data_IF_611468444294
#
_entry.id   IF_611468444294
#
_cell.length_a   1.000
_cell.length_b   1.000
_cell.length_c   1.000
_cell.angle_alpha   90.00
_cell.angle_beta   90.00
_cell.angle_gamma   90.00
#
_symmetry.space_group_name_H-M   'P 1'
#
loop_
_entity.id
_entity.type
_entity.pdbx_description
1 polymer ?
#
# COMPACT_ATOMS: atom_id res chain seq x y z
N UNK A 1 5.82 8.87 5.83
CA UNK A 1 5.09 8.36 4.51
C UNK A 1 3.47 8.06 4.60
N UNK A 2 3.33 8.26 2.98
CA UNK A 2 1.94 7.93 2.67
C UNK A 2 1.35 6.71 2.86
N UNK A 3 0.18 6.61 3.64
CA UNK A 3 -0.35 5.27 4.29
C UNK A 3 -1.10 4.20 2.65
N UNK A 4 -0.07 4.39 1.80
CA UNK A 4 -0.22 2.81 0.77
C UNK A 4 0.16 2.01 1.42
N UNK A 5 0.05 0.72 1.57
CA UNK A 5 0.23 -0.50 1.84
C UNK A 5 2.14 -1.34 0.86
N UNK A 6 1.56 -0.34 -0.33
CA UNK A 6 2.46 0.15 -1.11
C UNK A 6 3.60 0.57 -1.42
N UNK A 7 3.53 1.98 -0.59
CA UNK A 7 4.74 2.74 0.23
C UNK A 7 4.87 2.23 1.94
N UNK A 8 4.23 1.40 3.07
CA UNK A 8 4.65 1.56 4.01
C UNK A 8 5.02 0.19 4.30
N UNK A 9 4.41 -0.86 3.37
CA UNK A 9 5.23 -2.17 3.98
C UNK A 9 6.55 -1.83 3.81
N UNK A 10 7.10 -1.88 3.05
CA UNK A 10 8.35 -1.36 2.61
C UNK A 10 9.17 -0.74 3.09
N UNK A 11 8.38 0.56 3.49
CA UNK A 11 9.35 1.37 4.79
C UNK A 11 9.42 0.85 6.06
N UNK A 12 8.13 0.23 6.23
CA UNK A 12 8.36 -0.77 7.74
C UNK A 12 9.69 -1.96 7.73
N UNK A 13 9.53 -2.51 6.23
CA UNK A 13 10.70 -3.55 6.49
C UNK A 13 11.98 -3.47 6.04
N UNK A 14 12.23 -1.97 5.26
CA UNK A 14 13.67 -1.32 5.32
C UNK A 14 14.21 -0.44 5.98
N UNK A 15 13.01 0.12 6.99
CA UNK A 15 13.72 1.31 7.63
C UNK A 15 14.10 2.31 6.76
N UNK A 16 13.93 2.82 5.43
CA UNK A 16 13.96 3.70 4.65
C UNK A 16 12.43 4.14 3.94
N UNK A 17 12.74 5.51 3.19
CA UNK A 17 11.66 6.60 2.57
C UNK A 17 11.21 5.87 1.55
N UNK A 18 10.05 5.82 0.82
CA UNK A 18 8.97 6.01 -0.99
C UNK A 18 10.91 5.93 -1.64
N UNK A 19 11.03 7.30 -1.23
CA UNK A 19 12.42 7.67 -2.60
C UNK A 19 13.64 7.21 -2.57
N UNK A 20 14.33 6.14 -1.32
CA UNK A 20 15.35 5.21 -1.64
C UNK A 20 14.48 3.78 -1.68
N UNK A 21 13.71 3.32 -1.36
CA UNK A 21 13.43 1.83 -1.28
C UNK A 21 12.50 2.20 -3.12
N UNK A 22 12.22 3.12 -3.85
CA UNK A 22 11.39 3.14 -5.07
C UNK A 22 10.12 2.75 -5.13
N UNK A 23 9.60 2.55 -3.85
CA UNK A 23 7.82 1.80 -3.84
C UNK A 23 6.73 3.10 -3.21
N UNK A 24 5.84 3.32 -4.01
CA UNK A 24 4.91 4.57 -3.46
C UNK A 24 3.84 3.65 -4.05
N UNK A 25 3.36 3.89 -5.09
CA UNK A 25 2.04 3.47 -5.50
C UNK A 25 2.72 1.74 -5.94
N UNK A 26 1.02 1.00 -6.40
CA UNK A 26 1.56 -0.14 -7.09
C UNK A 26 1.62 0.20 -8.76
N UNK A 27 1.45 1.08 -9.48
CA UNK A 27 1.50 1.14 -10.83
C UNK A 27 2.18 2.60 -11.14
N UNK A 28 3.41 2.49 -11.88
CA UNK A 28 4.79 3.24 -12.59
C UNK A 28 4.46 3.63 -14.01
N UNK A 29 4.12 4.88 -14.15
CA UNK A 29 4.65 5.05 -15.99
C UNK A 29 5.69 4.62 -16.14
N UNK A 30 5.58 4.19 -17.26
CA UNK A 30 6.72 3.22 -18.37
C UNK A 30 6.56 3.02 -20.03
N UNK A 31 7.34 3.84 -20.30
CA UNK A 31 7.09 3.59 -22.47
C UNK A 31 7.58 2.12 -22.66
N UNK A 32 8.36 0.98 -21.60
CA UNK A 32 8.09 -0.12 -21.61
C UNK A 32 7.29 -0.88 -20.99
N UNK A 33 5.86 -0.63 -21.05
CA UNK A 33 4.82 -1.36 -20.38
C UNK A 33 5.08 -2.87 -20.85
N UNK A 34 4.78 -3.77 -19.58
CA UNK A 34 4.47 -5.43 -20.43
C UNK A 34 2.90 -6.03 -20.71
N UNK A 35 2.06 -4.49 -20.00
CA UNK A 35 1.01 -4.83 -20.22
C UNK A 35 0.43 -4.00 -22.12
N UNK A 36 1.31 -3.60 -22.53
CA UNK A 36 1.02 -3.18 -24.15
C UNK A 36 0.24 -4.10 -24.90
N UNK A 37 0.01 -5.13 -24.97
CA UNK A 37 -0.77 -6.15 -25.80
C UNK A 37 -2.36 -5.98 -25.03
N UNK A 38 -2.83 -5.77 -23.97
CA UNK A 38 -4.19 -5.79 -23.25
C UNK A 38 -5.02 -4.72 -23.77
N UNK A 39 -4.72 -3.61 -24.32
CA UNK A 39 -5.16 -2.83 -25.16
C UNK A 39 -6.11 -3.53 -25.98
N UNK A 40 -5.82 -4.80 -26.18
CA UNK A 40 -6.67 -5.12 -27.33
C UNK A 40 -8.49 -5.28 -26.59
N UNK A 41 -8.09 -5.70 -25.18
CA UNK A 41 -9.34 -5.96 -24.78
C UNK A 41 -10.14 -4.84 -24.16
N UNK A 42 -9.59 -3.61 -24.35
CA UNK A 42 -10.14 -2.84 -24.41
C UNK A 42 -11.38 -2.50 -25.51
N UNK A 43 -11.33 -3.46 -26.76
CA UNK A 43 -12.17 -3.25 -27.90
C UNK A 43 -13.40 -4.27 -27.56
N UNK A 44 -13.08 -5.41 -26.86
CA UNK A 44 -14.12 -6.02 -26.20
C UNK A 44 -15.17 -5.69 -25.44
N UNK A 45 -16.40 -6.52 -25.89
CA UNK A 45 -17.52 -5.98 -24.59
C UNK A 45 -17.45 -6.10 -23.51
N UNK A 46 -17.49 -4.47 -22.71
CA UNK A 46 -16.41 -4.40 -21.28
C UNK A 46 -17.91 -4.94 -20.25
N UNK A 47 -19.18 -5.25 -20.57
CA UNK A 47 -19.87 -5.26 -20.23
C UNK A 47 -19.73 -6.85 -18.91
N UNK A 48 -18.10 -7.80 -20.04
CA UNK A 48 -17.84 -9.07 -19.81
C UNK A 48 -16.75 -8.98 -19.03
N UNK A 49 -15.53 -7.66 -19.57
CA UNK A 49 -13.99 -7.84 -19.27
C UNK A 49 -13.94 -6.91 -18.21
N UNK A 50 -14.82 -5.98 -18.03
CA UNK A 50 -14.84 -5.06 -16.42
C UNK A 50 -15.33 -5.51 -15.22
N UNK A 51 -15.88 -7.14 -15.30
CA UNK A 51 -16.05 -7.53 -14.27
C UNK A 51 -14.99 -8.25 -13.58
N UNK A 52 -14.97 -7.91 -11.60
CA UNK A 52 -14.52 -8.09 -11.31
C UNK A 52 -13.98 -10.11 -11.09
N UNK A 53 -14.53 -10.56 -11.14
CA UNK A 53 -14.14 -11.96 -11.42
C UNK A 53 -13.37 -12.43 -13.35
N UNK A 54 -13.35 -11.85 -13.82
CA UNK A 54 -12.63 -11.59 -14.72
C UNK A 54 -11.54 -11.04 -14.72
N UNK A 55 -11.01 -10.43 -14.03
CA UNK A 55 -10.23 -9.10 -13.66
C UNK A 55 -9.47 -10.07 -12.75
N UNK A 56 -10.07 -10.26 -11.73
CA UNK A 56 -9.71 -11.12 -10.75
C UNK A 56 -8.30 -13.00 -11.54
N UNK A 57 -9.20 -13.42 -12.07
CA UNK A 57 -8.66 -14.75 -13.19
C UNK A 57 -7.48 -14.29 -13.71
N UNK A 58 -7.79 -12.97 -14.50
CA UNK A 58 -6.36 -12.28 -15.59
C UNK A 58 -5.40 -11.93 -14.87
N UNK A 59 -5.65 -11.31 -13.65
CA UNK A 59 -4.82 -11.31 -12.81
C UNK A 59 -3.90 -12.51 -11.88
N UNK A 60 -4.58 -13.05 -11.85
CA UNK A 60 -3.69 -14.48 -11.17
C UNK A 60 -3.01 -15.28 -12.68
N UNK A 61 -3.45 -15.18 -14.18
CA UNK A 61 -2.61 -16.04 -14.86
C UNK A 61 -1.71 -14.71 -15.74
N UNK A 62 -1.70 -13.51 -15.29
CA UNK A 62 -0.68 -12.33 -15.24
C UNK A 62 0.51 -12.81 -14.05
N UNK A 63 0.35 -12.79 -13.25
CA UNK A 63 1.00 -13.15 -12.18
C UNK A 63 1.49 -14.88 -12.93
N UNK A 64 1.13 -15.88 -13.47
CA UNK A 64 1.60 -16.80 -13.54
C UNK A 64 2.77 -16.77 -14.62
N UNK A 65 2.27 -16.14 -16.15
CA UNK A 65 2.91 -15.69 -17.26
C UNK A 65 4.48 -14.71 -16.61
N UNK A 66 4.18 -13.68 -16.02
CA UNK A 66 5.34 -12.89 -15.60
C UNK A 66 5.87 -13.22 -14.37
N UNK A 67 5.77 -14.68 -14.01
CA UNK A 67 6.53 -14.82 -12.26
C UNK A 67 6.18 -14.06 -11.42
N UNK A 68 5.57 -13.16 -11.24
CA UNK A 68 5.13 -12.19 -9.98
C UNK A 68 5.03 -13.21 -8.91
N UNK A 69 5.97 -12.85 -7.54
CA UNK A 69 5.32 -13.58 -6.16
C UNK A 69 5.18 -12.65 -5.03
N UNK A 70 4.91 -11.53 -5.65
CA UNK A 70 4.49 -10.51 -4.81
C UNK A 70 2.92 -10.07 -5.21
N UNK A 71 2.36 -8.80 -4.30
CA UNK A 71 0.54 -9.34 -4.66
C UNK A 71 0.65 -8.01 -5.70
N UNK A 72 -0.47 -8.81 -7.14
CA UNK A 72 -0.81 -7.64 -8.35
C UNK A 72 -2.50 -8.55 -8.52
N UNK A 73 -3.23 -7.46 -8.62
CA UNK A 73 -4.15 -7.52 -9.29
C UNK A 73 -4.65 -5.97 -9.96
N UNK A 74 -5.16 -6.47 -10.86
CA UNK A 74 -5.67 -5.31 -12.54
C UNK A 74 -6.63 -4.11 -11.58
N UNK A 75 -7.27 -4.47 -10.69
CA UNK A 75 -8.31 -3.49 -10.07
C UNK A 75 -9.18 -3.20 -11.20
N UNK A 76 -9.69 -2.06 -11.17
CA UNK A 76 -10.78 -1.30 -12.38
C UNK A 76 -9.58 -0.73 -13.06
N UNK A 77 -8.37 -0.62 -13.76
CA UNK A 77 -7.62 -0.47 -14.65
C UNK A 77 -7.77 -0.11 -15.73
N UNK A 78 -8.63 0.35 -16.93
CA UNK A 78 -8.69 0.49 -18.12
C UNK A 78 -7.94 -0.41 -18.55
N UNK A 79 -7.92 -1.35 -19.73
CA UNK A 79 -7.41 -2.35 -20.52
C UNK A 79 -6.54 -1.43 -21.28
N UNK A 80 -6.93 -0.27 -22.44
CA UNK A 80 -5.97 0.99 -22.96
C UNK A 80 -5.20 1.94 -22.25
N UNK A 81 -6.14 1.73 -20.80
CA UNK A 81 -4.39 2.74 -19.83
C UNK A 81 -3.33 1.39 -19.18
N UNK A 82 -3.73 0.65 -19.14
CA UNK A 82 -2.53 -0.45 -18.98
C UNK A 82 -1.35 -0.22 -19.76
N UNK A 83 -1.73 0.08 -21.26
CA UNK A 83 -0.15 0.24 -21.55
C UNK A 83 0.41 1.18 -21.93
N UNK A 84 0.25 1.73 -20.81
CA UNK A 84 1.11 3.16 -20.32
C UNK A 84 2.17 2.81 -19.06
N UNK A 85 1.54 1.48 -18.26
CA UNK A 85 1.96 1.55 -16.75
C UNK A 85 2.70 0.22 -17.07
N UNK A 86 3.57 0.26 -15.67
CA UNK A 86 4.36 -0.84 -15.05
C UNK A 86 3.91 -1.15 -13.69
N UNK A 87 4.10 -2.93 -13.13
CA UNK A 87 3.85 -2.83 -11.87
C UNK A 87 4.74 -2.90 -10.87
N UNK A 88 4.66 -2.20 -9.64
CA UNK A 88 6.13 -1.91 -8.71
C UNK A 88 6.01 -3.75 -8.06
N UNK A 89 4.48 -4.29 -7.30
CA UNK A 89 4.87 -5.17 -6.21
C UNK A 89 4.89 -6.77 -7.22
N UNK A 90 6.09 -6.68 -7.96
CA UNK A 90 6.37 -8.25 -8.57
C UNK A 90 6.46 -9.16 -7.97
N UNK A 91 7.62 -8.49 -6.55
CA UNK A 91 8.50 -9.74 -5.57
C UNK A 91 7.13 -9.55 -4.31
N UNK A 92 7.45 -10.75 -3.65
CA UNK A 92 6.81 -10.31 -2.68
C UNK A 92 7.79 -9.88 -1.37
N UNK A 93 7.16 -8.90 -0.79
CA UNK A 93 8.25 -8.01 0.37
C UNK A 93 8.41 -9.18 1.95
N UNK A 94 7.88 -9.82 1.71
CA UNK A 94 7.86 -10.97 3.03
C UNK A 94 9.27 -11.76 2.92
N UNK A 95 10.20 -11.67 2.02
CA UNK A 95 10.76 -12.40 2.10
C UNK A 95 12.25 -11.89 2.13
N UNK A 96 13.56 -12.94 2.05
CA UNK A 96 14.86 -12.27 1.98
C UNK A 96 14.79 -11.65 0.19
N UNK A 97 15.50 -10.31 -0.03
CA UNK A 97 15.10 -9.95 -0.82
C UNK A 97 14.40 -9.78 -1.98
N UNK A 98 13.17 -9.31 -1.24
CA UNK A 98 11.56 -8.91 -1.51
C UNK A 98 11.84 -7.45 -2.38
N UNK A 99 12.66 -6.53 -1.69
CA UNK A 99 12.85 -4.96 -2.18
C UNK A 99 14.24 -5.46 -2.58
N UNK A 100 14.54 -5.09 -3.92
CA UNK A 100 15.52 -5.09 -4.66
C UNK A 100 16.38 -4.24 -4.27
N UNK A 101 16.25 -2.89 -4.00
CA UNK A 101 17.20 -1.51 -3.90
C UNK A 101 17.82 -1.49 -2.39
N UNK A 102 16.94 -1.77 -1.38
CA UNK A 102 17.20 -1.95 0.15
C UNK A 102 17.04 -2.94 0.91
N UNK A 103 17.79 -3.76 1.76
CA UNK A 103 17.86 -4.75 2.97
C UNK A 103 16.64 -4.28 3.45
N UNK A 104 15.89 -5.25 3.92
CA UNK A 104 14.64 -5.54 4.82
C UNK A 104 14.82 -6.11 5.88
N UNK A 105 14.07 -6.37 7.13
CA UNK A 105 14.42 -7.34 8.29
C UNK A 105 14.90 -8.48 8.01
N UNK A 106 14.08 -8.88 6.56
CA UNK A 106 14.24 -10.78 6.61
C UNK A 106 15.79 -10.55 5.77
N UNK A 107 16.09 -9.92 5.23
CA UNK A 107 17.71 -9.53 4.83
C UNK A 107 18.85 -9.73 6.00
N UNK A 108 18.61 -9.27 6.68
CA UNK A 108 19.49 -9.06 7.84
C UNK A 108 19.06 -10.28 9.18
N UNK A 109 17.86 -10.56 9.29
CA UNK A 109 17.94 -11.83 10.04
C UNK A 109 19.09 -12.88 9.13
N UNK A 110 18.30 -12.95 7.83
CA UNK A 110 19.88 -14.48 6.98
C UNK A 110 21.32 -13.82 7.33
N UNK A 111 21.20 -12.62 7.40
CA UNK A 111 22.97 -11.92 7.44
C UNK A 111 23.54 -12.34 8.84
N UNK A 112 22.53 -12.07 9.58
CA UNK A 112 22.78 -12.42 10.85
C UNK A 112 22.40 -14.01 12.28
N UNK A 113 22.15 -14.97 10.87
CA UNK A 113 21.49 -16.04 11.20
C UNK A 113 20.69 -16.29 12.65
N UNK A 114 19.89 -15.26 12.27
CA UNK A 114 18.36 -15.18 13.37
C UNK A 114 17.28 -15.68 12.70
N UNK A 115 17.19 -16.89 13.38
CA UNK A 115 15.84 -17.79 12.71
C UNK A 115 14.41 -16.97 12.93
N UNK A 116 13.81 -17.01 11.85
CA UNK A 116 12.54 -15.74 12.21
C UNK A 116 11.42 -17.16 11.38
N UNK A 117 10.61 -16.56 12.06
CA UNK A 117 9.37 -17.01 11.23
C UNK A 117 8.50 -15.47 10.65
N UNK A 118 8.15 -15.62 9.43
CA UNK A 118 7.34 -14.61 8.75
C UNK A 118 5.64 -15.10 8.32
N UNK A 119 4.70 -14.57 7.91
CA UNK A 119 3.73 -14.82 7.98
C UNK A 119 3.52 -15.58 6.09
N UNK A 120 2.80 -16.12 6.02
CA UNK A 120 2.22 -16.15 4.33
C UNK A 120 0.89 -15.70 4.45
N UNK A 121 1.31 -13.91 3.70
CA UNK A 121 -0.05 -13.18 3.44
C UNK A 121 -1.27 -14.04 2.98
N UNK A 122 -0.66 -14.70 1.31
CA UNK A 122 -2.01 -15.41 1.12
C UNK A 122 -2.65 -16.46 1.75
N UNK A 123 -2.36 -16.87 3.22
CA UNK A 123 -3.66 -17.39 4.07
C UNK A 123 -4.35 -16.49 4.74
N UNK A 124 -5.40 -17.04 5.42
CA UNK A 124 -6.43 -16.83 6.22
C UNK A 124 -5.51 -15.99 7.18
N UNK A 125 -5.97 -15.31 8.42
CA UNK A 125 -5.41 -15.04 9.20
C UNK A 125 -5.75 -15.72 10.46
N UNK A 126 -6.57 -16.75 10.39
CA UNK A 126 -6.48 -17.80 11.59
C UNK A 126 -5.73 -19.10 11.20
N UNK A 127 -5.20 -19.58 9.75
CA UNK A 127 -4.54 -20.06 9.75
C UNK A 127 -2.58 -19.39 9.94
N UNK A 128 -2.57 -18.19 9.68
CA UNK A 128 -1.31 -17.51 9.81
C UNK A 128 -0.85 -17.43 11.43
N UNK A 129 -1.63 -17.46 11.89
CA UNK A 129 -1.85 -17.26 13.45
C UNK A 129 -1.89 -18.90 14.62
N UNK A 130 -2.33 -19.83 13.69
CA UNK A 130 -1.94 -21.17 13.68
C UNK A 130 -0.50 -21.47 13.82
N UNK A 131 0.02 -21.26 12.25
CA UNK A 131 1.36 -21.60 12.14
C UNK A 131 2.13 -21.17 13.09
N UNK A 132 1.82 -19.66 12.92
CA UNK A 132 2.86 -18.68 14.00
C UNK A 132 2.97 -19.37 15.46
N UNK A 133 2.12 -19.97 15.97
CA UNK A 133 1.61 -20.50 17.27
C UNK A 133 2.24 -21.63 17.46
N UNK A 134 2.28 -22.70 16.49
CA UNK A 134 3.06 -23.79 16.17
C UNK A 134 4.72 -23.44 16.14
N UNK A 135 5.04 -22.66 15.38
CA UNK A 135 6.54 -22.09 15.28
C UNK A 135 6.85 -21.76 16.55
N UNK A 136 6.68 -20.62 17.59
CA UNK A 136 6.72 -20.62 18.63
C UNK A 136 6.80 -21.65 19.53
N UNK A 137 5.87 -22.38 19.58
CA UNK A 137 5.79 -23.91 20.53
C UNK A 137 6.94 -25.13 19.96
N UNK A 138 7.35 -24.50 19.16
CA UNK A 138 9.05 -24.86 19.62
C UNK A 138 10.00 -24.72 19.52
N UNK A 139 9.78 -23.55 20.15
CA UNK A 139 11.08 -22.88 20.83
C UNK A 139 12.47 -22.58 20.37
N UNK A 140 12.50 -22.17 18.71
CA UNK A 140 13.59 -22.07 17.73
C UNK A 140 13.52 -20.73 17.44
N UNK A 141 12.53 -20.07 16.88
CA UNK A 141 12.83 -18.96 16.20
C UNK A 141 12.94 -17.91 17.55
N UNK A 142 13.29 -16.98 16.87
CA UNK A 142 13.87 -15.40 17.34
C UNK A 142 12.86 -14.06 17.09
N UNK A 143 12.85 -14.54 16.29
CA UNK A 143 11.68 -13.20 15.21
C UNK A 143 10.60 -13.85 14.90
N UNK A 144 9.43 -13.35 15.17
CA UNK A 144 7.85 -13.36 14.29
C UNK A 144 7.31 -12.68 13.68
N UNK A 145 7.13 -12.16 12.72
CA UNK A 145 6.71 -10.67 11.77
C UNK A 145 5.12 -11.50 11.73
N UNK A 146 4.41 -10.92 11.66
CA UNK A 146 2.74 -11.66 11.58
C UNK A 146 2.03 -10.28 10.38
N UNK A 147 1.62 -10.62 9.35
CA UNK A 147 1.01 -9.81 8.92
C UNK A 147 -0.80 -9.82 8.92
N UNK A 148 -1.66 -9.39 8.84
CA UNK A 148 -3.05 -9.72 9.59
C UNK A 148 -3.87 -8.39 8.89
N UNK A 149 -3.99 -8.34 7.41
CA UNK A 149 -4.49 -7.68 7.15
C UNK A 149 -6.00 -7.09 6.95
N UNK A 150 -6.21 -8.01 7.98
CA UNK A 150 -8.87 -8.39 7.31
C UNK A 150 -8.69 -7.00 8.45
N UNK A 151 -8.58 -5.95 8.93
CA UNK A 151 -8.93 -5.05 10.35
C UNK A 151 -8.87 -4.14 8.53
N UNK A 152 -7.71 -3.87 7.81
CA UNK A 152 -8.27 -2.75 6.88
C UNK A 152 -9.15 -2.87 6.34
N UNK A 153 -9.40 -4.17 5.50
CA UNK A 153 -10.49 -4.82 4.47
C UNK A 153 -11.89 -4.51 5.62
N UNK A 154 -11.69 -4.53 6.52
CA UNK A 154 -12.93 -4.17 7.73
C UNK A 154 -13.48 -2.91 7.67
N UNK A 155 -12.72 -1.89 7.94
CA UNK A 155 -12.98 -0.57 8.07
C UNK A 155 -13.46 -0.05 6.35
N UNK A 156 -12.84 -0.96 5.33
CA UNK A 156 -13.21 -0.20 4.16
C UNK A 156 -14.47 -0.20 3.62
N UNK A 157 -15.23 -1.56 4.38
CA UNK A 157 -16.37 -2.22 4.03
C UNK A 157 -17.33 -1.59 4.93
N UNK A 158 -17.08 -0.82 5.97
CA UNK A 158 -17.73 -0.01 7.23
C UNK A 158 -17.68 0.56 7.84
N UNK A 159 -16.95 1.51 7.31
CA UNK A 159 -16.05 2.37 7.86
C UNK A 159 -14.51 2.50 8.79
N UNK A 160 -13.89 3.35 9.59
CA UNK A 160 -12.80 3.11 10.38
C UNK A 160 -13.85 2.95 12.02
N UNK A 161 -14.62 3.25 12.23
CA UNK A 161 -15.22 3.30 13.20
C UNK A 161 -17.07 2.04 13.51
N UNK A 162 -17.19 1.83 14.64
CA UNK A 162 -18.65 1.32 14.24
C UNK A 162 -18.32 -0.75 14.92
N UNK A 163 -19.26 -1.67 15.35
CA UNK A 163 -19.95 -2.82 16.09
C UNK A 163 -18.66 -3.97 15.07
N UNK A 164 -18.42 -3.38 13.87
CA UNK A 164 -18.21 -4.69 12.71
C UNK A 164 -16.29 -4.47 13.41
N UNK A 165 -15.88 -2.88 13.18
CA UNK A 165 -14.45 -3.01 13.68
C UNK A 165 -14.21 -3.32 14.74
N UNK A 166 -15.04 -2.77 15.59
CA UNK A 166 -15.01 -3.15 17.30
C UNK A 166 -14.56 -4.91 17.89
N UNK A 167 -15.67 -5.31 17.03
CA UNK A 167 -15.56 -6.61 17.40
C UNK A 167 -14.14 -7.87 16.49
N UNK A 168 -14.09 -7.14 15.31
CA UNK A 168 -12.67 -7.57 15.07
C UNK A 168 -11.54 -6.82 15.68
N UNK A 169 -11.31 -5.87 15.87
CA UNK A 169 -10.23 -5.49 17.15
C UNK A 169 -10.04 -6.09 18.42
N UNK A 170 -11.46 -6.32 19.09
CA UNK A 170 -11.35 -6.95 20.45
C UNK A 170 -10.70 -8.92 19.88
N UNK A 171 -11.04 -9.19 18.69
CA UNK A 171 -10.79 -10.45 18.25
C UNK A 171 -9.34 -10.33 17.96
N UNK A 172 -9.00 -9.45 17.47
CA UNK A 172 -7.20 -9.60 16.91
C UNK A 172 -6.35 -9.32 18.66
N UNK A 173 -6.76 -8.42 19.31
CA UNK A 173 -6.70 -8.20 20.86
C UNK A 173 -6.86 -9.83 21.27
N UNK A 174 -7.59 -10.46 21.43
CA UNK A 174 -7.81 -11.71 22.12
C UNK A 174 -6.74 -12.59 21.46
N UNK A 175 -6.27 -12.79 19.91
CA UNK A 175 -4.94 -13.65 19.72
C UNK A 175 -3.95 -13.15 19.41
N UNK A 176 -3.49 -12.18 19.74
CA UNK A 176 -2.22 -11.55 20.12
C UNK A 176 -1.95 -11.65 21.74
N UNK A 177 -3.20 -11.56 22.96
CA UNK A 177 -2.81 -11.88 24.23
C UNK A 177 -2.47 -13.52 24.25
N UNK A 178 -2.95 -14.48 23.06
CA UNK A 178 -2.83 -15.88 23.14
C UNK A 178 -1.52 -16.20 22.82
N UNK A 179 -1.43 -15.39 22.04
CA UNK A 179 0.21 -15.47 21.30
C UNK A 179 1.17 -14.93 22.34
N UNK A 180 1.04 -14.11 23.15
CA UNK A 180 2.19 -13.48 23.87
C UNK A 180 2.14 -14.50 24.79
N UNK A 181 1.26 -14.81 25.67
CA UNK A 181 0.90 -15.93 26.46
C UNK A 181 1.36 -17.19 26.02
N UNK A 182 1.57 -17.81 25.00
CA UNK A 182 2.10 -19.01 24.28
C UNK A 182 3.67 -18.77 24.37
N UNK A 183 4.43 -17.12 23.81
CA UNK A 183 5.30 -17.17 23.84
C UNK A 183 6.57 -17.12 25.57
N UNK A 184 5.98 -16.38 26.43
CA UNK A 184 5.88 -16.27 27.87
C UNK A 184 6.43 -17.95 28.20
N UNK A 185 5.57 -18.97 28.08
CA UNK A 185 5.79 -20.37 28.30
C UNK A 185 7.13 -20.74 27.81
N UNK A 186 7.42 -20.72 26.63
CA UNK A 186 8.35 -21.40 25.90
C UNK A 186 9.45 -20.49 26.09
N UNK A 187 9.58 -19.13 26.51
CA UNK A 187 10.84 -17.90 26.09
C UNK A 187 10.85 -16.98 27.22
N UNK A 188 12.07 -17.30 27.84
CA UNK A 188 12.52 -16.15 29.34
C UNK A 188 12.47 -15.10 29.09
N UNK A 189 12.31 -14.04 27.92
CA UNK A 189 12.31 -12.68 27.93
C UNK A 189 11.55 -13.02 26.56
N UNK A 190 10.55 -12.14 26.19
CA UNK A 190 9.34 -11.81 25.17
C UNK A 190 8.89 -10.21 24.61
N UNK A 191 9.57 -9.67 23.84
CA UNK A 191 9.16 -8.70 23.56
C UNK A 191 8.28 -8.66 22.34
N UNK A 192 6.87 -7.84 22.48
CA UNK A 192 5.90 -7.82 21.76
C UNK A 192 5.63 -6.62 21.29
N UNK A 193 5.23 -6.27 19.89
CA UNK A 193 4.82 -5.10 19.30
C UNK A 193 3.57 -5.60 18.42
N UNK A 194 2.71 -4.40 18.27
CA UNK A 194 1.78 -4.42 17.30
C UNK A 194 1.56 -2.83 17.09
N UNK A 195 1.80 -2.95 15.38
CA UNK A 195 1.74 -1.68 14.45
C UNK A 195 0.83 -2.04 13.67
N UNK A 196 0.72 -0.76 13.23
CA UNK A 196 -0.01 -0.49 11.73
C UNK A 196 0.83 -0.06 11.19
N UNK A 197 0.57 0.00 9.96
CA UNK A 197 1.22 0.36 8.55
C UNK A 197 0.47 2.06 8.01
N UNK A 198 -0.85 2.28 8.52
CA UNK A 198 -1.35 3.58 8.36
C UNK A 198 -2.59 3.48 9.65
N UNK A 199 -2.84 4.21 9.20
CA UNK A 199 -4.48 4.66 9.49
C UNK A 199 -5.75 4.48 8.89
N UNK A 200 -7.24 5.11 9.18
CA UNK A 200 -8.08 4.81 8.10
C UNK A 200 -8.84 6.52 8.41
N UNK A 201 -9.47 6.97 7.67
CA UNK A 201 -10.16 7.95 7.58
C UNK A 201 -11.88 7.46 7.33
N UNK A 202 -12.90 8.40 8.31
CA UNK A 202 -13.93 8.04 7.10
C UNK A 202 -14.35 8.82 6.38
N UNK A 203 -15.30 8.24 5.26
CA UNK A 203 -14.94 8.87 3.58
C UNK A 203 -16.42 9.42 3.90
N UNK A 204 -16.27 10.52 3.31
CA UNK A 204 -18.05 11.59 3.59
C UNK A 204 -18.77 11.86 2.27
N UNK A 205 -17.44 12.18 1.53
CA UNK A 205 -17.56 12.85 -0.34
C UNK A 205 -16.94 11.88 -1.34
N UNK A 206 -17.05 12.68 -2.55
CA UNK A 206 -16.38 11.65 -3.63
C UNK A 206 -16.91 12.78 -4.86
N UNK A 207 -15.82 12.54 -5.49
CA UNK A 207 -15.84 13.80 -6.83
C UNK A 207 -15.49 12.68 -8.43
N UNK A 208 -15.99 12.81 -9.51
CA UNK A 208 -15.63 12.10 -10.42
C UNK A 208 -14.70 12.83 -11.03
N UNK A 209 -13.84 12.99 -11.25
CA UNK A 209 -12.35 13.30 -11.48
C UNK A 209 -11.83 13.26 -12.46
N UNK A 210 -12.29 11.84 -13.23
CA UNK A 210 -11.83 11.56 -14.58
C UNK A 210 -12.77 12.34 -15.75
N UNK A 211 -14.32 12.24 -14.82
CA UNK A 211 -15.00 12.81 -15.87
C UNK A 211 -14.53 14.10 -16.16
N UNK A 212 -14.36 15.53 -15.37
CA UNK A 212 -14.28 16.66 -15.57
C UNK A 212 -12.20 16.68 -15.88
N UNK A 213 -11.68 15.74 -16.19
CA UNK A 213 -10.81 16.08 -16.69
C UNK A 213 -11.15 15.76 -18.45
N UNK A 214 -11.63 14.25 -18.86
CA UNK A 214 -12.79 14.42 -20.22
C UNK A 214 -13.20 15.72 -20.68
N UNK A 215 -14.00 15.92 -19.91
CA UNK A 215 -14.99 17.48 -20.34
C UNK A 215 -14.16 18.48 -20.88
N UNK A 216 -12.34 18.48 -20.54
CA UNK A 216 -11.95 19.46 -21.03
C UNK A 216 -11.63 19.58 -22.53
N UNK A 217 -11.87 18.37 -23.08
CA UNK A 217 -11.59 17.99 -24.67
C UNK A 217 -10.43 17.28 -25.03
N UNK A 218 -9.05 17.29 -24.30
CA UNK A 218 -8.19 16.59 -24.02
C UNK A 218 -8.34 15.09 -24.63
N UNK A 219 -7.08 15.08 -25.30
CA UNK A 219 -7.28 12.64 -25.49
C UNK A 219 -6.26 12.86 -24.59
N UNK A 220 -6.44 11.11 -24.06
CA UNK A 220 -5.92 10.65 -23.21
C UNK A 220 -4.92 9.94 -24.27
N UNK A 221 -3.58 9.52 -23.67
CA UNK A 221 -2.80 8.88 -24.45
C UNK A 221 -1.90 9.95 -25.58
N UNK A 222 -2.60 10.73 -26.63
CA UNK A 222 -2.29 11.85 -27.13
C UNK A 222 -1.82 13.52 -26.23
N UNK A 223 -2.36 13.75 -25.79
CA UNK A 223 -2.03 14.92 -25.04
C UNK A 223 -1.89 14.95 -23.70
N UNK A 224 -2.49 13.96 -22.73
CA UNK A 224 -1.81 13.36 -21.83
C UNK A 224 -1.97 12.11 -21.25
N UNK A 225 -1.54 12.06 -20.73
CA UNK A 225 -1.62 10.07 -19.25
C UNK A 225 -1.97 10.68 -18.28
N UNK A 226 -2.63 9.90 -17.24
CA UNK A 226 -3.27 10.17 -16.14
C UNK A 226 -3.30 8.31 -15.23
N UNK A 227 -3.49 8.32 -13.73
CA UNK A 227 -3.53 7.61 -13.52
C UNK A 227 -4.37 7.80 -12.36
N UNK A 228 -5.59 7.53 -12.14
CA UNK A 228 -6.40 7.55 -10.63
C UNK A 228 -6.06 6.84 -9.61
N UNK A 229 -5.99 6.64 -8.91
CA UNK A 229 -5.79 6.13 -6.93
C UNK A 229 -7.21 6.73 -6.43
N UNK A 230 -7.35 5.66 -5.40
CA UNK A 230 -8.56 6.22 -5.04
C UNK A 230 -8.26 7.82 -3.87
N UNK A 231 -7.31 8.10 -3.51
CA UNK A 231 -6.84 9.31 -3.23
C UNK A 231 -6.22 10.51 -4.26
N UNK A 232 -5.37 10.00 -4.86
CA UNK A 232 -5.01 10.64 -5.74
C UNK A 232 -4.65 10.14 -6.85
N UNK A 233 -4.51 11.52 -7.96
CA UNK A 233 -4.60 11.51 -9.38
C UNK A 233 -3.11 12.25 -9.86
N UNK A 234 -2.34 11.33 -10.77
CA UNK A 234 -0.90 11.50 -11.18
C UNK A 234 -1.57 11.50 -12.62
N UNK A 235 -0.32 12.76 -13.41
CA UNK A 235 -0.69 13.10 -14.75
C UNK A 235 0.66 13.38 -14.79
N UNK A 236 0.71 12.89 -16.58
CA UNK A 236 1.99 13.12 -17.28
C UNK A 236 1.70 13.91 -18.77
N UNK A 237 2.27 14.88 -18.93
CA UNK A 237 1.81 15.74 -20.11
C UNK A 237 2.57 15.15 -21.55
N UNK A 238 1.65 15.66 -22.60
CA UNK A 238 3.02 15.06 -23.85
C UNK A 238 2.55 16.48 -24.22
N UNK A 239 2.31 17.83 -24.14
CA UNK A 239 2.38 19.19 -24.77
C UNK A 239 1.99 19.60 -23.47
N UNK A 240 2.20 21.33 -23.48
CA UNK A 240 2.23 22.50 -22.91
C UNK A 240 0.66 22.66 -22.70
N UNK A 241 0.02 22.85 -23.77
CA UNK A 241 -1.71 22.68 -23.69
C UNK A 241 -2.62 22.09 -22.76
N UNK A 242 -1.69 20.82 -22.26
CA UNK A 242 -2.81 19.89 -22.00
C UNK A 242 -2.58 20.09 -20.40
N UNK A 243 -1.37 20.42 -20.26
CA UNK A 243 -1.08 20.63 -18.87
C UNK A 243 -0.78 22.27 -18.03
N UNK A 244 -1.16 23.02 -18.94
CA UNK A 244 -1.69 24.30 -18.56
C UNK A 244 -3.17 23.92 -18.06
N UNK A 245 -4.26 23.50 -19.08
CA UNK A 245 -5.61 23.42 -18.78
C UNK A 245 -5.86 22.37 -17.91
N UNK A 246 -4.87 21.07 -17.78
CA UNK A 246 -5.21 20.68 -16.43
C UNK A 246 -5.24 21.37 -15.09
N UNK A 247 -3.96 21.96 -15.01
CA UNK A 247 -3.44 22.31 -13.92
C UNK A 247 -4.48 23.69 -13.77
N UNK A 248 -5.00 23.93 -14.73
CA UNK A 248 -5.98 25.19 -14.09
C UNK A 248 -7.49 24.24 -13.66
N UNK A 249 -7.87 23.46 -14.29
CA UNK A 249 -8.75 22.69 -13.61
C UNK A 249 -9.00 21.96 -12.11
N UNK A 250 -7.84 21.78 -12.21
CA UNK A 250 -7.16 20.96 -11.16
C UNK A 250 -7.05 22.06 -9.80
N UNK A 251 -6.91 23.33 -10.01
CA UNK A 251 -7.18 24.46 -9.35
C UNK A 251 -8.20 24.99 -9.07
N UNK A 252 -8.90 24.70 -9.87
CA UNK A 252 -10.88 24.85 -9.82
C UNK A 252 -11.19 24.53 -8.32
N UNK A 253 -10.81 23.11 -8.23
CA UNK A 253 -11.44 21.99 -7.14
C UNK A 253 -11.17 22.48 -5.97
N UNK A 254 -11.77 22.15 -5.34
CA UNK A 254 -11.68 22.96 -3.54
C UNK A 254 -11.98 21.84 -2.67
N UNK A 255 -12.07 20.41 -3.76
CA UNK A 255 -12.00 18.71 -2.63
C UNK A 255 -10.58 18.31 -2.57
N UNK A 256 -9.54 18.89 -3.00
CA UNK A 256 -8.14 18.16 -2.98
C UNK A 256 -7.45 19.47 -3.71
N UNK A 257 -5.81 19.50 -3.84
CA UNK A 257 -4.95 20.18 -4.13
C UNK A 257 -3.90 19.84 -5.03
N UNK A 258 -3.39 20.46 -6.08
CA UNK A 258 -1.84 19.41 -6.41
C UNK A 258 -0.50 19.92 -5.63
N UNK A 259 -0.17 18.80 -5.45
CA UNK A 259 0.87 18.86 -4.03
C UNK A 259 2.59 19.60 -5.12
N UNK A 260 3.03 20.27 -4.79
CA UNK A 260 4.28 21.21 -5.11
C UNK A 260 5.53 19.92 -4.50
N UNK A 261 6.20 20.00 -5.58
CA UNK A 261 7.74 19.61 -6.05
C UNK A 261 8.40 19.33 -4.07
N UNK A 262 8.39 20.88 -4.10
CA UNK A 262 8.83 21.25 -2.68
C UNK A 262 8.00 20.37 -1.32
N UNK A 263 7.06 19.78 -1.30
CA UNK A 263 6.17 19.14 -0.61
C UNK A 263 6.75 17.74 -0.64
N UNK A 264 6.50 16.90 -2.21
CA UNK A 264 6.74 16.01 -2.63
C UNK A 264 8.13 15.28 -1.84
N UNK A 265 9.65 16.41 -2.16
CA UNK A 265 10.30 16.02 -1.71
C UNK A 265 10.66 16.20 0.12
N UNK A 266 9.81 16.94 0.60
CA UNK A 266 9.45 16.37 2.34
C UNK A 266 8.98 15.41 2.67
N UNK A 267 7.74 14.68 1.73
CA UNK A 267 7.56 13.22 1.83
C UNK A 267 8.05 12.55 1.47
N UNK A 268 9.19 12.37 1.19
CA UNK A 268 10.26 11.32 0.42
C UNK A 268 9.55 10.73 -0.33
N UNK A 269 8.54 11.59 -1.58
CA UNK A 269 8.57 10.89 -2.34
C UNK A 269 8.50 11.31 -4.04
N UNK A 270 9.20 12.60 -4.18
CA UNK A 270 9.74 13.05 -5.27
C UNK A 270 10.63 12.35 -6.13
N UNK A 271 10.28 11.98 -7.45
CA UNK A 271 11.34 10.91 -8.31
C UNK A 271 11.29 11.54 -9.19
N UNK A 272 13.08 11.90 -9.80
CA UNK A 272 13.53 12.72 -10.60
C UNK A 272 13.38 12.31 -12.28
N UNK A 273 13.18 10.90 -11.89
CA UNK A 273 12.53 10.40 -13.48
C UNK A 273 10.61 10.40 -13.49
N UNK A 274 10.30 11.20 -13.05
CA UNK A 274 8.93 11.10 -12.79
C UNK A 274 8.37 10.17 -13.27
N UNK A 275 8.22 8.78 -12.61
CA UNK A 275 7.74 7.83 -12.88
C UNK A 275 6.18 7.27 -11.97
N UNK A 276 6.19 8.17 -11.53
CA UNK A 276 4.65 8.67 -10.74
C UNK A 276 3.75 9.56 -10.58
N UNK A 277 4.60 10.92 -11.45
CA UNK A 277 3.88 11.47 -12.07
C UNK A 277 4.64 12.70 -12.16
N UNK A 278 4.12 13.92 -13.08
CA UNK A 278 4.83 15.06 -13.29
C UNK A 278 4.20 15.97 -12.67
N UNK A 279 2.67 15.66 -12.43
CA UNK A 279 1.70 16.96 -11.21
C UNK A 279 1.06 15.57 -10.83
N UNK A 280 0.92 16.11 -9.33
CA UNK A 280 0.64 15.37 -8.61
C UNK A 280 -0.87 16.08 -8.24
N UNK A 281 -2.16 15.20 -7.68
CA UNK A 281 -3.04 16.20 -6.71
C UNK A 281 -3.80 15.23 -6.15
N UNK A 282 -3.69 15.65 -4.37
CA UNK A 282 -4.16 14.74 -3.93
C UNK A 282 -5.48 15.06 -3.10
N UNK A 283 -6.46 14.18 -2.84
CA UNK A 283 -7.70 14.51 -2.18
C UNK A 283 -7.57 14.90 -0.75
N UNK A 284 -8.58 15.97 -0.34
CA UNK A 284 -8.36 16.51 1.16
C UNK A 284 -9.16 14.90 1.68
N UNK A 285 -8.47 15.24 3.09
CA UNK A 285 -9.24 13.99 3.90
C UNK A 285 -10.74 13.30 3.93
N UNK A 286 -10.62 12.09 3.60
CA UNK A 286 -12.33 11.93 3.90
C UNK A 286 -13.07 11.91 2.48
N UNK A 287 -12.38 12.42 1.21
CA UNK A 287 -13.19 12.65 0.01
C UNK A 287 -12.09 12.00 -0.98
N UNK A 288 -13.40 10.61 -1.71
CA UNK A 288 -12.61 10.05 -2.59
C UNK A 288 -12.74 10.57 -4.24
N UNK A 289 -11.67 10.30 -4.85
CA UNK A 289 -12.01 10.16 -6.46
C UNK A 289 -12.96 8.96 -7.00
N UNK A 290 -14.16 9.02 -7.29
CA UNK A 290 -14.97 7.77 -7.92
C UNK A 290 -15.60 7.97 -9.11
N UNK A 291 -15.22 7.08 -9.97
CA UNK A 291 -14.83 6.36 -9.76
C UNK A 291 -13.63 6.52 -9.94
N UNK A 292 -12.47 5.55 -9.60
CA UNK A 292 -11.34 5.64 -9.64
C UNK A 292 -10.46 4.36 -10.63
N UNK A 293 -9.07 4.33 -10.81
CA UNK A 293 -8.90 2.99 -11.31
C UNK A 293 -8.51 1.73 -10.24
N UNK A 294 -8.83 2.01 -8.88
CA UNK A 294 -8.29 1.35 -7.88
C UNK A 294 -10.04 0.70 -7.50
N UNK A 295 -11.07 1.27 -7.51
CA UNK A 295 -12.68 0.37 -7.39
C UNK A 295 -13.20 1.95 -7.94
N UNK A 296 -14.77 1.42 -8.38
CA UNK A 296 -16.30 2.38 -8.93
C UNK A 296 -16.86 2.23 -7.86
N UNK A 297 -16.66 2.16 -6.69
CA UNK A 297 -17.66 2.13 -5.55
C UNK A 297 -17.53 2.96 -4.74
N UNK A 298 -17.98 4.06 -3.90
CA UNK A 298 -17.75 4.97 -2.89
C UNK A 298 -17.57 3.54 -1.69
N UNK A 299 -16.56 3.54 -0.71
CA UNK A 299 -16.62 2.97 0.62
C UNK A 299 -16.13 4.19 1.53
N UNK A 300 -16.65 3.45 2.79
CA UNK A 300 -16.80 4.26 3.87
C UNK A 300 -15.80 4.55 5.03
N UNK A 301 -14.78 3.70 4.18
CA UNK A 301 -13.39 3.82 5.02
C UNK A 301 -12.34 4.03 3.69
N UNK A 302 -11.48 4.97 3.99
CA UNK A 302 -10.21 5.06 3.07
C UNK A 302 -9.39 5.51 3.60
N UNK A 303 -7.75 5.01 3.25
CA UNK A 303 -6.48 5.88 3.49
C UNK A 303 -5.72 6.64 2.61
N UNK A 304 -4.32 6.67 2.59
CA UNK A 304 -3.76 7.41 1.45
C UNK A 304 -3.83 8.66 0.86
N UNK A 305 -4.67 9.47 2.42
CA UNK A 305 -4.44 10.84 2.60
C UNK A 305 -2.80 11.21 2.64
N UNK A 306 -2.65 12.60 2.59
CA UNK A 306 -1.82 13.35 3.32
C UNK A 306 -1.15 12.92 4.63
N UNK A 307 0.27 12.77 4.49
CA UNK A 307 0.81 11.49 5.96
C UNK A 307 0.55 12.87 7.09
N UNK A 308 -0.13 13.96 7.38
CA UNK A 308 -0.11 14.61 8.18
C UNK A 308 -1.86 15.28 8.73
N UNK A 309 -1.98 14.06 7.73
CA UNK A 309 -3.75 13.91 8.05
C UNK A 309 -4.27 13.27 9.41
N UNK A 310 -5.57 13.81 10.10
CA UNK A 310 -5.42 13.46 11.51
C UNK A 310 -5.59 11.46 11.25
N UNK A 311 -6.56 11.22 10.17
CA UNK A 311 -6.46 9.35 10.35
C UNK A 311 -5.52 8.92 9.31
N UNK A 312 -4.24 9.43 8.74
CA UNK A 312 -3.63 8.63 8.59
C UNK A 312 -2.16 8.39 9.41
N UNK A 313 -2.00 8.76 10.67
CA UNK A 313 -1.02 8.29 11.52
C UNK A 313 -1.31 6.72 11.87
N UNK A 314 -0.37 6.18 11.88
CA UNK A 314 -0.37 4.93 12.26
C UNK A 314 0.16 4.59 13.49
N UNK A 315 0.15 3.43 14.41
CA UNK A 315 0.35 3.03 15.76
C UNK A 315 1.59 2.54 16.34
N UNK A 316 1.90 2.32 17.07
CA UNK A 316 2.45 1.02 17.76
C UNK A 316 2.48 0.99 19.41
N UNK A 317 2.39 -0.14 19.65
CA UNK A 317 2.17 -0.40 20.83
C UNK A 317 2.64 -1.48 21.79
N UNK A 318 3.01 -1.84 22.71
CA UNK A 318 3.75 -3.39 22.63
C UNK A 318 3.96 -3.61 24.51
N UNK A 319 4.56 -4.34 24.98
CA UNK A 319 5.14 -4.74 26.29
C UNK A 319 6.58 -4.02 27.02
N UNK A 320 7.12 -3.77 25.86
CA UNK A 320 8.48 -2.73 26.04
C UNK A 320 8.57 -1.43 26.36
N UNK A 321 9.23 -0.57 26.98
CA UNK A 321 9.36 0.76 26.41
C UNK A 321 9.68 1.34 25.27
N UNK A 322 8.90 2.13 24.55
CA UNK A 322 8.65 2.58 23.25
C UNK A 322 9.47 3.99 23.27
N UNK A 323 10.48 3.79 22.41
CA UNK A 323 11.75 4.44 22.36
C UNK A 323 10.78 6.13 22.23
N UNK A 324 11.05 7.51 22.63
CA UNK A 324 10.76 8.51 22.29
C UNK A 324 10.83 8.77 21.33
N UNK A 325 11.94 8.58 19.93
CA UNK A 325 12.52 8.94 18.96
C UNK A 325 11.65 8.17 17.96
N UNK A 326 9.98 7.70 18.42
CA UNK A 326 9.92 7.12 17.17
C UNK A 326 8.67 7.93 16.21
N UNK A 327 9.10 8.53 15.27
CA UNK A 327 7.95 9.78 14.51
C UNK A 327 7.80 8.94 12.84
N UNK A 328 8.09 8.10 12.80
CA UNK A 328 7.89 7.34 11.70
C UNK A 328 7.71 5.72 11.58
N UNK A 329 7.06 5.00 10.70
CA UNK A 329 6.90 3.97 10.22
C UNK A 329 8.41 3.38 9.87
N UNK A 330 9.22 3.90 9.48
CA UNK A 330 10.86 4.02 9.32
C UNK A 330 11.63 3.32 10.21
N UNK A 331 10.74 4.38 11.34
CA UNK A 331 11.80 3.89 12.50
C UNK A 331 11.54 2.30 13.28
N UNK A 332 10.34 1.73 13.23
CA UNK A 332 9.70 0.49 13.45
C UNK A 332 10.83 -0.68 12.92
N UNK A 333 12.04 -0.58 12.14
CA UNK A 333 12.69 -0.94 11.78
C UNK A 333 14.33 -1.43 12.37
N UNK A 334 14.47 -0.29 13.17
CA UNK A 334 15.47 0.34 14.21
C UNK A 334 15.12 -0.86 15.65
N UNK A 335 13.82 -0.61 15.67
CA UNK A 335 12.86 -1.42 16.99
C UNK A 335 13.52 -2.78 16.73
N UNK A 336 13.21 -3.32 15.70
CA UNK A 336 12.90 -4.79 15.67
C UNK A 336 14.76 -5.04 15.56
N UNK A 337 15.63 -4.43 14.90
CA UNK A 337 16.68 -4.42 15.18
C UNK A 337 17.45 -4.98 16.40
N UNK A 338 17.01 -3.62 17.14
CA UNK A 338 17.67 -3.40 18.50
C UNK A 338 16.93 -4.47 19.25
N UNK A 339 15.64 -4.79 19.10
CA UNK A 339 15.56 -5.64 20.30
C UNK A 339 15.98 -7.40 19.27
N UNK A 340 16.27 -7.29 18.67
CA UNK A 340 17.11 -8.68 18.45
C UNK A 340 18.71 -8.69 18.70
N UNK A 341 19.18 -7.46 18.78
CA UNK A 341 20.74 -7.63 19.14
C UNK A 341 20.90 -7.57 20.74
N UNK A 342 19.68 -7.24 21.12
CA UNK A 342 19.51 -7.50 22.62
C UNK A 342 19.24 -8.54 23.31
N UNK A 343 18.64 -9.78 22.53
CA UNK A 343 18.09 -11.02 22.41
C UNK A 343 19.44 -12.01 22.66
N UNK A 344 20.67 -11.33 22.31
CA UNK A 344 21.87 -12.62 21.97
C UNK A 344 22.42 -12.78 23.29
#
# INVERSE_FOLDING_TARGET
VFGFSSAADPSILTGRYPDEHTHWSCFIYSDHSPFKLFKIFASLPQSIFNRWRFRHILSRFIKLIYHYTGYFELYSVPFDVMQYFDYLEKRDYFVPNGILKTDTIFDWCVENNVTYYCSNWRKNETSILKDNQFEISQGKIKFSYLYLPNLDSVMHKYGPEGPEVEKKIRWLEQQVLDTWKLAERVYDDVSLYVISDHGMAPVHDSIDLIRKVEETGLQYGKDYISFYDSTMARFWFKNRNAEETITRLLNSIREGRIVSEEELREMHVYFEDHRFGELIFLMDEGILINPSYMGIQVIPGMHGYHPLAKHSYAMIAGNKEIPDNIESITDIRKVMEKELKNGK
#
